data_IF_185223319376
#
_entry.id   IF_185223319376
#
_cell.length_a   1.000
_cell.length_b   1.000
_cell.length_c   1.000
_cell.angle_alpha   90.00
_cell.angle_beta   90.00
_cell.angle_gamma   90.00
#
_symmetry.space_group_name_H-M   'P 1'
#
loop_
_entity.id
_entity.type
_entity.pdbx_description
1 polymer ?
#
# COMPACT_ATOMS: atom_id res chain seq x y z
N UNK A 1 -23.70 -18.33 -15.39
CA UNK A 1 -22.75 -19.71 -15.02
C UNK A 1 -21.20 -18.71 -13.87
N UNK A 2 -20.81 -19.78 -13.24
CA UNK A 2 -19.44 -19.68 -12.81
C UNK A 2 -18.05 -19.43 -13.65
N UNK A 3 -17.69 -18.18 -13.92
CA UNK A 3 -16.16 -18.33 -14.87
C UNK A 3 -15.30 -19.58 -14.37
N UNK A 4 -14.87 -20.27 -15.46
CA UNK A 4 -14.07 -21.76 -14.81
C UNK A 4 -12.71 -21.34 -14.05
N UNK A 5 -12.23 -19.71 -14.18
CA UNK A 5 -11.02 -19.24 -13.89
C UNK A 5 -11.87 -19.65 -12.38
N UNK A 6 -12.63 -18.58 -11.95
CA UNK A 6 -12.97 -18.48 -10.56
C UNK A 6 -13.36 -19.53 -9.80
N UNK A 7 -13.71 -20.67 -10.15
CA UNK A 7 -14.09 -21.82 -9.67
C UNK A 7 -12.54 -22.89 -9.61
N UNK A 8 -11.60 -22.37 -10.46
CA UNK A 8 -10.16 -23.04 -10.50
C UNK A 8 -9.31 -22.47 -9.54
N UNK A 9 -9.67 -21.12 -9.51
CA UNK A 9 -8.96 -20.42 -7.68
C UNK A 9 -9.53 -20.76 -6.31
N UNK A 10 -11.12 -21.26 -6.67
CA UNK A 10 -11.81 -21.63 -4.90
C UNK A 10 -11.20 -23.18 -4.95
N UNK A 11 -11.15 -24.13 -6.00
CA UNK A 11 -11.03 -25.40 -5.72
C UNK A 11 -9.45 -25.96 -5.74
N UNK A 12 -8.60 -25.01 -6.06
CA UNK A 12 -6.97 -25.50 -6.65
C UNK A 12 -5.92 -24.07 -6.37
N UNK A 13 -6.17 -23.40 -4.92
CA UNK A 13 -5.45 -21.90 -4.41
C UNK A 13 -4.28 -21.85 -5.13
N UNK A 14 -3.74 -20.94 -5.01
CA UNK A 14 -2.06 -20.75 -5.46
C UNK A 14 -2.15 -20.15 -4.62
N UNK A 15 -0.63 -20.30 -3.53
CA UNK A 15 0.65 -20.15 -2.74
C UNK A 15 -0.40 -20.01 -1.47
N UNK A 16 -1.43 -20.69 -1.01
CA UNK A 16 -2.31 -21.06 0.30
C UNK A 16 -1.48 -21.40 1.19
N UNK A 17 -0.88 -21.07 2.22
CA UNK A 17 -0.24 -21.85 3.51
C UNK A 17 0.40 -20.99 4.24
N UNK A 18 1.53 -21.77 4.66
CA UNK A 18 2.48 -20.86 5.92
C UNK A 18 3.22 -19.54 4.97
N UNK A 19 3.21 -18.83 6.82
CA UNK A 19 3.94 -17.76 5.77
C UNK A 19 5.47 -17.89 5.76
N UNK A 20 6.28 -17.85 4.71
CA UNK A 20 7.41 -17.76 4.85
C UNK A 20 8.50 -17.12 5.38
N UNK A 21 9.71 -17.46 6.08
CA UNK A 21 10.34 -16.89 6.92
C UNK A 21 11.33 -15.48 6.05
N UNK A 22 10.93 -14.71 7.10
CA UNK A 22 11.46 -13.23 6.21
C UNK A 22 10.30 -12.51 5.26
N UNK A 23 9.24 -13.68 5.32
CA UNK A 23 8.12 -12.65 4.75
C UNK A 23 7.72 -11.51 5.28
N UNK A 24 7.24 -10.26 4.71
CA UNK A 24 6.31 -9.28 5.20
C UNK A 24 5.02 -9.35 5.38
N UNK A 25 3.83 -9.30 6.07
CA UNK A 25 2.38 -9.64 6.01
C UNK A 25 1.53 -8.50 5.93
N UNK A 26 0.65 -8.41 4.48
CA UNK A 26 -0.17 -7.20 5.33
C UNK A 26 -1.64 -7.92 5.28
N UNK A 27 -2.20 -7.18 5.89
CA UNK A 27 -4.35 -8.18 6.24
C UNK A 27 -4.94 -7.27 6.09
N UNK A 28 -6.44 -7.87 5.72
CA UNK A 28 -7.41 -6.71 5.44
C UNK A 28 -8.59 -7.46 5.86
N UNK A 29 -9.58 -6.60 6.07
CA UNK A 29 -10.96 -7.22 6.46
C UNK A 29 -11.19 -7.18 8.01
N UNK A 30 -12.24 -7.88 8.26
CA UNK A 30 -12.44 -8.32 9.77
C UNK A 30 -13.37 -7.88 10.93
N UNK A 31 -13.70 -6.60 9.97
CA UNK A 31 -15.18 -5.56 10.70
C UNK A 31 -16.39 -5.59 10.18
N UNK A 32 -16.67 -5.61 8.90
CA UNK A 32 -17.85 -5.68 8.34
C UNK A 32 -18.63 -6.85 8.09
N UNK A 33 -17.63 -8.10 7.09
CA UNK A 33 -18.40 -9.26 6.67
C UNK A 33 -17.49 -10.04 6.75
N UNK A 34 -17.04 -10.31 8.02
CA UNK A 34 -16.28 -11.55 8.38
C UNK A 34 -15.00 -11.84 7.61
N UNK A 35 -14.75 -11.54 6.30
CA UNK A 35 -13.58 -12.22 5.37
C UNK A 35 -12.69 -11.04 6.10
N UNK A 36 -11.36 -11.86 6.15
CA UNK A 36 -10.29 -11.68 6.64
C UNK A 36 -9.55 -12.24 5.19
N UNK A 37 -8.36 -11.39 4.55
CA UNK A 37 -7.74 -11.81 3.87
C UNK A 37 -6.13 -11.31 4.46
N UNK A 38 -4.95 -12.70 4.26
CA UNK A 38 -3.39 -12.01 4.79
C UNK A 38 -2.91 -12.66 3.81
N UNK A 39 -1.75 -11.55 3.18
CA UNK A 39 -1.42 -12.07 2.15
C UNK A 39 0.33 -11.65 2.67
N UNK A 40 1.57 -12.79 2.70
CA UNK A 40 2.54 -12.78 2.83
C UNK A 40 3.78 -12.89 1.93
N UNK A 41 4.73 -11.97 1.61
CA UNK A 41 5.39 -11.17 0.61
C UNK A 41 6.93 -11.64 0.57
N UNK A 42 7.58 -11.86 0.13
CA UNK A 42 9.44 -11.71 0.26
C UNK A 42 9.85 -11.47 -1.18
N UNK A 43 11.04 -10.18 -0.63
CA UNK A 43 11.38 -10.14 -1.92
C UNK A 43 12.85 -10.48 -1.99
N UNK A 44 13.43 -10.34 -3.05
CA UNK A 44 14.84 -10.28 -3.15
C UNK A 44 15.21 -9.64 -4.48
N UNK A 45 15.95 -8.69 -3.86
CA UNK A 45 16.70 -7.33 -4.60
C UNK A 45 15.36 -6.51 -5.22
N UNK A 46 14.63 -6.28 -6.30
CA UNK A 46 13.82 -6.58 -7.16
C UNK A 46 12.74 -7.17 -7.60
N UNK A 47 12.46 -8.19 -7.10
CA UNK A 47 11.15 -8.77 -7.26
C UNK A 47 10.85 -9.54 -6.23
N UNK A 48 9.76 -10.33 -6.42
CA UNK A 48 8.60 -11.20 -5.24
C UNK A 48 9.71 -12.69 -5.52
N UNK A 49 10.15 -12.64 -4.66
CA UNK A 49 11.04 -14.40 -4.65
C UNK A 49 9.77 -15.83 -3.88
N UNK A 50 8.56 -14.92 -3.43
CA UNK A 50 7.34 -15.78 -2.98
C UNK A 50 6.65 -15.15 -2.09
N UNK A 51 5.47 -15.08 -2.68
CA UNK A 51 4.04 -14.93 -1.82
C UNK A 51 3.39 -16.20 -1.39
N UNK A 52 2.61 -16.07 -0.42
CA UNK A 52 1.83 -16.63 0.14
C UNK A 52 0.03 -16.25 0.81
N UNK A 53 -0.64 -16.79 0.63
CA UNK A 53 -1.95 -16.32 1.71
C UNK A 53 -2.48 -17.19 2.56
N UNK A 54 -3.26 -16.62 3.69
CA UNK A 54 -4.46 -17.48 4.26
C UNK A 54 -5.69 -16.30 3.74
N UNK A 55 -6.73 -16.79 4.19
CA UNK A 55 -7.55 -16.41 3.69
C UNK A 55 -8.89 -16.88 4.74
N UNK A 56 -10.01 -16.37 5.31
CA UNK A 56 -10.99 -16.90 6.23
C UNK A 56 -12.11 -16.10 5.53
N UNK A 57 -13.67 -16.80 6.03
CA UNK A 57 -14.93 -15.77 5.46
C UNK A 57 -15.76 -16.66 4.01
N UNK A 58 -15.82 -15.91 3.27
CA UNK A 58 -15.85 -16.62 2.04
C UNK A 58 -15.28 -16.82 1.02
N UNK A 59 -15.62 -18.11 0.18
CA UNK A 59 -14.77 -18.47 -0.77
C UNK A 59 -14.91 -17.74 -2.21
N UNK A 60 -14.88 -16.18 -1.94
CA UNK A 60 -14.35 -15.50 -3.08
C UNK A 60 -13.38 -14.93 -2.36
N UNK A 61 -12.94 -14.75 -0.93
CA UNK A 61 -11.73 -13.65 -0.80
C UNK A 61 -10.44 -15.11 -0.96
N UNK A 62 -10.89 -16.38 -0.48
CA UNK A 62 -10.28 -16.86 -0.62
C UNK A 62 -9.59 -17.06 -2.08
N UNK A 63 -10.19 -16.89 -3.13
CA UNK A 63 -10.49 -16.98 -4.55
C UNK A 63 -9.32 -15.78 -5.25
N UNK A 64 -9.77 -14.81 -4.61
CA UNK A 64 -9.25 -13.50 -5.19
C UNK A 64 -7.86 -13.25 -4.56
N UNK A 65 -7.89 -13.65 -3.09
CA UNK A 65 -6.40 -14.09 -2.90
C UNK A 65 -5.71 -15.12 -3.37
N UNK A 66 -5.88 -15.92 -3.71
CA UNK A 66 -4.95 -17.06 -4.54
C UNK A 66 -4.75 -16.38 -5.92
N UNK A 67 -5.83 -15.61 -6.80
CA UNK A 67 -5.48 -15.04 -7.88
C UNK A 67 -4.37 -13.54 -7.91
N UNK A 68 -4.73 -12.67 -6.37
CA UNK A 68 -3.70 -11.66 -6.19
C UNK A 68 -2.35 -12.77 -6.50
N UNK A 69 -1.96 -13.86 -5.76
CA UNK A 69 -0.47 -14.41 -5.13
C UNK A 69 -0.10 -14.77 -6.57
N UNK A 70 -0.83 -15.10 -7.63
CA UNK A 70 -0.05 -16.07 -8.87
C UNK A 70 -0.21 -14.62 -10.15
N UNK A 71 -0.60 -13.50 -9.93
CA UNK A 71 -0.97 -12.29 -10.37
C UNK A 71 0.79 -11.86 -10.24
N UNK A 72 1.48 -11.75 -8.49
CA UNK A 72 2.58 -11.34 -8.23
C UNK A 72 3.74 -12.03 -8.13
N UNK A 73 3.87 -13.54 -7.90
CA UNK A 73 4.91 -14.44 -7.97
C UNK A 73 5.80 -14.49 -8.80
N UNK A 74 6.93 -14.16 -8.45
CA UNK A 74 8.41 -14.33 -9.37
C UNK A 74 8.07 -12.97 -10.32
N UNK A 75 7.35 -11.71 -10.47
CA UNK A 75 7.42 -10.70 -10.87
C UNK A 75 8.13 -9.46 -10.39
N UNK A 76 8.08 -8.65 -10.67
CA UNK A 76 9.49 -7.07 -10.26
C UNK A 76 8.75 -6.65 -9.15
N UNK A 77 9.19 -6.09 -8.34
CA UNK A 77 8.21 -5.33 -7.12
C UNK A 77 7.00 -4.16 -7.55
N UNK A 78 7.78 -3.40 -8.54
CA UNK A 78 6.93 -2.68 -9.47
C UNK A 78 5.94 -2.89 -9.98
N UNK A 79 5.88 -3.62 -10.86
CA UNK A 79 4.78 -4.64 -11.84
C UNK A 79 4.09 -5.69 -10.38
N UNK A 80 4.17 -5.91 -9.72
CA UNK A 80 3.33 -6.73 -8.77
C UNK A 80 2.81 -5.21 -7.68
N UNK A 81 3.67 -4.52 -7.30
CA UNK A 81 2.46 -3.27 -6.89
C UNK A 81 1.66 -2.22 -7.68
N UNK A 82 1.42 -2.29 -9.03
CA UNK A 82 0.58 -2.16 -10.13
C UNK A 82 -0.50 -3.19 -9.82
N UNK A 83 -0.82 -4.61 -8.96
CA UNK A 83 -2.35 -5.03 -9.11
C UNK A 83 -3.14 -4.82 -8.11
N UNK A 84 -3.88 -4.15 -9.02
CA UNK A 84 -5.02 -3.96 -7.90
C UNK A 84 -6.60 -4.60 -8.13
N UNK A 85 -7.51 -4.07 -7.20
CA UNK A 85 -8.89 -4.59 -7.20
C UNK A 85 -9.16 -4.89 -8.44
N UNK A 86 -9.19 -4.03 -9.69
CA UNK A 86 -9.91 -4.27 -11.06
C UNK A 86 -8.71 -5.83 -11.49
N UNK A 87 -7.27 -5.40 -11.58
CA UNK A 87 -6.44 -6.86 -11.86
C UNK A 87 -7.41 -8.11 -11.51
N UNK A 88 -7.17 -8.36 -10.18
CA UNK A 88 -7.57 -9.37 -9.46
C UNK A 88 -8.93 -9.80 -9.77
N UNK A 89 -9.28 -9.03 -10.04
CA UNK A 89 -11.27 -9.26 -10.56
C UNK A 89 -11.20 -9.73 -11.62
N UNK A 90 -10.35 -8.67 -12.98
CA UNK A 90 -10.94 -9.40 -14.11
C UNK A 90 -10.06 -10.80 -14.21
N UNK A 91 -8.42 -11.04 -13.75
CA UNK A 91 -8.04 -12.36 -13.62
C UNK A 91 -9.27 -13.56 -13.16
N UNK A 92 -9.85 -13.26 -12.21
CA UNK A 92 -11.08 -14.31 -12.02
C UNK A 92 -11.79 -14.76 -13.22
N UNK A 93 -11.95 -13.56 -14.16
CA UNK A 93 -12.79 -13.47 -14.64
C UNK A 93 -14.31 -12.38 -14.67
N UNK A 94 -14.15 -11.75 -13.97
CA UNK A 94 -14.95 -10.61 -13.75
C UNK A 94 -15.73 -11.43 -12.55
N UNK A 95 -16.16 -10.33 -11.03
CA UNK A 95 -16.41 -10.39 -10.25
C UNK A 95 -17.92 -9.58 -10.64
N UNK A 96 -18.89 -10.09 -9.76
CA UNK A 96 -20.15 -9.72 -9.49
C UNK A 96 -20.11 -8.51 -8.98
N UNK A 97 -21.02 -7.38 -8.61
CA UNK A 97 -20.98 -6.12 -7.84
C UNK A 97 -20.79 -6.75 -6.08
N UNK A 98 -21.44 -7.46 -5.99
CA UNK A 98 -21.61 -8.36 -4.23
C UNK A 98 -20.27 -9.02 -4.25
N UNK A 99 -19.15 -9.20 -5.02
CA UNK A 99 -17.76 -9.85 -4.55
C UNK A 99 -16.57 -9.44 -5.05
N UNK A 100 -17.17 -8.05 -5.25
CA UNK A 100 -15.82 -7.01 -5.74
C UNK A 100 -14.68 -6.92 -5.11
N UNK A 101 -16.00 -7.07 -3.56
CA UNK A 101 -14.97 -6.44 -2.24
C UNK A 101 -14.25 -7.71 -1.69
N UNK A 102 -14.12 -8.95 -1.83
CA UNK A 102 -13.30 -10.10 -2.15
C UNK A 102 -11.50 -9.84 -2.68
N UNK A 103 -12.03 -8.82 -4.21
CA UNK A 103 -10.69 -8.38 -5.01
C UNK A 103 -10.03 -7.06 -3.67
N UNK A 104 -10.68 -6.30 -3.35
CA UNK A 104 -10.27 -4.82 -2.56
C UNK A 104 -9.36 -5.55 -1.61
N UNK A 105 -9.92 -6.51 -0.36
CA UNK A 105 -9.30 -7.17 0.41
C UNK A 105 -8.23 -7.59 0.21
N UNK A 106 -7.73 -8.45 -1.52
CA UNK A 106 -6.61 -9.00 -1.53
C UNK A 106 -6.02 -7.67 -1.76
N UNK A 107 -6.50 -6.89 -2.86
CA UNK A 107 -5.27 -6.12 -3.33
C UNK A 107 -4.75 -5.39 -2.08
N UNK A 108 -5.86 -4.54 -1.04
CA UNK A 108 -5.28 -4.32 0.41
C UNK A 108 -4.19 -5.09 1.05
N UNK A 109 -5.00 -6.14 1.30
CA UNK A 109 -3.78 -7.21 1.98
C UNK A 109 -2.32 -7.13 1.31
N UNK A 110 -2.28 -7.38 -0.44
CA UNK A 110 -1.19 -6.90 -1.01
C UNK A 110 -0.13 -5.95 -1.40
N UNK A 111 -0.86 -4.81 -1.37
CA UNK A 111 -0.38 -3.55 -1.07
C UNK A 111 0.49 -3.26 0.18
N UNK A 112 -0.08 -3.71 1.32
CA UNK A 112 0.44 -3.61 2.77
C UNK A 112 1.66 -4.36 3.06
N UNK A 113 1.47 -6.15 2.34
CA UNK A 113 2.20 -6.41 2.40
C UNK A 113 3.47 -6.50 1.58
N UNK A 114 3.64 -5.92 0.77
CA UNK A 114 4.51 -5.91 -0.38
C UNK A 114 4.92 -4.51 0.06
N UNK A 115 4.29 -3.35 0.22
CA UNK A 115 4.88 -2.15 1.26
C UNK A 115 6.14 -2.17 2.09
N UNK A 116 5.68 -3.36 3.27
CA UNK A 116 6.71 -3.86 4.43
C UNK A 116 7.87 -4.41 3.77
N UNK A 117 7.90 -5.49 2.52
CA UNK A 117 8.74 -5.75 1.91
C UNK A 117 9.71 -5.30 1.10
N UNK A 118 9.33 -3.95 0.49
CA UNK A 118 9.75 -3.27 -0.35
C UNK A 118 10.71 -2.36 0.44
N UNK A 119 9.94 -1.73 1.52
CA UNK A 119 10.76 -0.77 2.82
C UNK A 119 11.59 -1.57 3.98
N UNK A 120 11.57 -3.10 3.79
CA UNK A 120 12.67 -3.80 4.59
C UNK A 120 13.64 -4.58 3.62
N UNK A 121 13.63 -4.89 2.35
CA UNK A 121 14.82 -5.97 1.68
C UNK A 121 14.76 -5.39 0.23
N UNK A 122 14.06 -4.39 -0.05
CA UNK A 122 14.30 -4.14 -1.68
C UNK A 122 15.36 -3.13 -2.20
N UNK A 123 16.01 -3.61 -3.23
CA UNK A 123 17.32 -2.49 -3.75
C UNK A 123 17.10 -2.42 -4.62
N UNK A 124 16.50 -1.99 -5.78
CA UNK A 124 16.75 -1.06 -7.26
C UNK A 124 17.78 -0.18 -7.75
N UNK A 125 18.18 -0.76 -8.85
CA UNK A 125 19.46 -0.06 -9.05
C UNK A 125 19.17 1.72 -9.28
N UNK A 126 19.81 2.94 -8.95
CA UNK A 126 19.30 4.04 -9.03
C UNK A 126 19.05 4.39 -10.56
N UNK A 127 17.65 5.28 -10.54
CA UNK A 127 17.46 5.31 -11.83
C UNK A 127 17.32 7.39 -12.04
N UNK A 128 18.19 8.01 -12.54
CA UNK A 128 17.72 9.22 -12.46
C UNK A 128 16.71 9.61 -13.61
N UNK A 129 15.92 10.53 -12.28
CA UNK A 129 14.81 11.23 -13.03
C UNK A 129 13.59 10.55 -12.38
N UNK A 130 13.62 9.40 -11.65
CA UNK A 130 12.69 8.28 -11.36
C UNK A 130 11.90 9.20 -9.91
N UNK A 131 10.61 9.38 -9.57
CA UNK A 131 10.41 10.14 -8.86
C UNK A 131 8.95 9.26 -7.88
N UNK A 132 9.50 9.59 -6.51
CA UNK A 132 8.37 8.82 -5.70
C UNK A 132 7.27 9.61 -5.47
N UNK A 133 6.18 9.39 -5.20
CA UNK A 133 4.67 10.07 -4.95
C UNK A 133 4.64 10.15 -3.69
N UNK A 134 4.05 10.88 -3.10
CA UNK A 134 3.27 10.51 -1.92
C UNK A 134 1.94 11.15 -1.87
N UNK A 135 0.90 10.06 -1.46
CA UNK A 135 -0.61 10.18 -1.48
C UNK A 135 -1.25 9.76 -0.52
N UNK A 136 -2.24 11.07 -0.59
CA UNK A 136 -3.57 10.69 0.73
C UNK A 136 -4.36 10.56 0.19
N UNK A 137 -5.07 10.41 -1.07
CA UNK A 137 -6.44 10.01 -1.64
C UNK A 137 -6.91 11.15 -1.32
N UNK A 138 -6.04 12.36 -1.49
CA UNK A 138 -6.67 13.99 -1.38
C UNK A 138 -5.96 14.36 -3.01
N UNK A 139 -7.21 15.83 -3.66
CA UNK A 139 -6.61 16.26 -4.68
C UNK A 139 -5.68 16.94 -4.88
N UNK A 140 -4.65 17.41 -3.89
CA UNK A 140 -3.22 17.81 -4.33
C UNK A 140 -2.21 16.89 -4.52
N UNK A 141 -2.53 15.88 -3.59
CA UNK A 141 -1.36 14.64 -4.11
C UNK A 141 -1.87 13.55 -5.60
N UNK A 142 -2.86 13.99 -5.61
CA UNK A 142 -3.52 13.53 -7.21
C UNK A 142 -3.08 14.14 -8.34
N UNK A 143 -3.05 15.62 -8.07
CA UNK A 143 -2.47 16.69 -9.06
C UNK A 143 -1.13 16.31 -8.78
N UNK A 144 -0.25 16.22 -8.59
CA UNK A 144 0.87 15.76 -8.30
C UNK A 144 1.46 14.39 -8.90
N UNK A 145 0.62 13.57 -8.58
CA UNK A 145 0.31 12.41 -9.21
C UNK A 145 0.12 12.30 -10.75
N UNK A 146 -0.77 13.15 -11.28
CA UNK A 146 -0.50 13.51 -12.84
C UNK A 146 0.45 14.31 -13.40
N UNK A 147 0.67 15.43 -12.98
CA UNK A 147 2.01 16.56 -13.00
C UNK A 147 3.53 15.56 -13.43
N UNK A 148 3.57 14.45 -12.45
CA UNK A 148 5.20 13.75 -12.29
C UNK A 148 4.65 12.82 -13.50
N UNK A 149 3.47 11.91 -13.88
CA UNK A 149 3.27 11.17 -14.87
C UNK A 149 3.24 11.81 -15.86
N UNK A 150 2.89 12.80 -15.54
CA UNK A 150 2.99 13.50 -18.03
C UNK A 150 4.25 13.89 -17.97
N UNK A 151 5.52 14.09 -17.24
CA UNK A 151 6.46 15.11 -17.50
C UNK A 151 7.94 14.07 -16.90
N UNK A 152 7.77 13.07 -16.53
CA UNK A 152 8.76 12.13 -15.91
C UNK A 152 9.41 11.33 -17.38
N UNK A 153 10.37 11.30 -17.66
CA UNK A 153 10.95 10.13 -18.45
C UNK A 153 11.14 8.90 -18.37
N UNK A 154 10.62 8.50 -16.63
CA UNK A 154 10.77 7.37 -15.96
C UNK A 154 9.66 7.10 -15.28
N UNK A 155 8.80 5.86 -15.31
CA UNK A 155 7.45 6.04 -14.74
C UNK A 155 7.73 6.01 -13.13
N UNK A 156 7.16 6.40 -12.72
CA UNK A 156 7.21 7.06 -11.33
C UNK A 156 6.86 6.10 -10.11
N UNK A 157 6.75 6.20 -9.05
CA UNK A 157 6.47 5.09 -7.87
C UNK A 157 5.22 5.52 -7.11
N UNK A 158 4.02 5.56 -6.57
CA UNK A 158 3.47 5.78 -5.64
C UNK A 158 3.14 5.48 -4.50
N UNK A 159 3.31 6.30 -3.01
CA UNK A 159 3.16 5.58 -2.03
C UNK A 159 2.21 6.30 -1.17
N UNK A 160 1.04 5.41 -0.71
CA UNK A 160 0.57 6.12 0.80
C UNK A 160 0.97 5.16 2.14
N UNK A 161 0.93 6.44 3.10
CA UNK A 161 1.37 5.75 4.13
C UNK A 161 0.03 5.75 5.52
N UNK A 162 -0.15 4.69 6.26
CA UNK A 162 -0.96 4.06 7.24
C UNK A 162 -0.41 5.24 8.30
N UNK A 163 -0.79 6.22 9.01
CA UNK A 163 -0.51 6.82 10.23
C UNK A 163 -0.84 6.45 11.26
N UNK A 164 -2.02 6.21 11.26
CA UNK A 164 -3.56 5.96 12.44
C UNK A 164 -4.49 5.14 11.61
N UNK A 165 -4.75 4.53 12.98
CA UNK A 165 -6.27 3.84 12.68
C UNK A 165 -6.59 3.69 14.14
N UNK A 166 -7.88 4.18 14.44
CA UNK A 166 -8.17 3.94 15.84
C UNK A 166 -9.53 3.12 15.86
N UNK A 167 -9.66 1.89 16.55
CA UNK A 167 -11.25 1.29 16.37
C UNK A 167 -12.25 1.73 17.12
N UNK A 168 -11.65 2.78 17.86
CA UNK A 168 -12.86 3.50 18.81
C UNK A 168 -13.31 4.52 18.19
N UNK A 169 -13.17 5.36 17.03
CA UNK A 169 -13.22 6.34 16.81
C UNK A 169 -13.64 5.87 14.74
N UNK A 170 -14.12 6.67 14.33
CA UNK A 170 -14.44 6.29 12.97
C UNK A 170 -13.60 6.72 12.11
N UNK A 171 -13.00 5.76 11.87
CA UNK A 171 -11.83 5.80 11.00
C UNK A 171 -11.55 6.22 9.79
N UNK A 172 -13.00 6.30 9.08
CA UNK A 172 -13.05 6.55 7.47
C UNK A 172 -13.45 8.08 7.79
N UNK A 173 -13.96 8.62 8.74
CA UNK A 173 -13.65 10.05 8.61
C UNK A 173 -12.11 10.70 8.53
N UNK A 174 -10.95 10.01 8.71
CA UNK A 174 -9.62 10.06 9.46
C UNK A 174 -8.95 10.38 7.91
N UNK A 175 -7.85 11.46 7.89
CA UNK A 175 -7.31 11.40 6.32
C UNK A 175 -6.31 10.22 5.79
N UNK A 176 -6.39 8.79 6.44
CA UNK A 176 -5.94 7.86 6.62
C UNK A 176 -6.97 6.34 6.24
N UNK A 177 -8.33 6.72 6.52
CA UNK A 177 -8.80 6.11 6.09
C UNK A 177 -8.36 4.56 5.27
N UNK A 178 -9.22 3.46 5.51
CA UNK A 178 -9.16 2.59 4.37
C UNK A 178 -9.68 3.03 2.73
N UNK A 179 -10.81 3.93 2.50
CA UNK A 179 -11.28 4.28 1.57
C UNK A 179 -10.18 5.49 1.47
N UNK A 180 -9.34 6.29 1.87
CA UNK A 180 -8.26 6.98 1.69
C UNK A 180 -7.25 6.18 0.50
N UNK A 181 -6.80 5.03 1.45
CA UNK A 181 -5.91 4.29 1.11
C UNK A 181 -6.31 3.47 -0.38
N UNK A 182 -7.56 3.13 -0.29
CA UNK A 182 -7.62 2.24 -1.86
C UNK A 182 -8.33 3.79 -2.69
N UNK A 183 -8.60 5.09 -2.99
CA UNK A 183 -8.73 6.05 -3.52
C UNK A 183 -7.20 6.24 -4.40
N UNK A 184 -6.52 6.63 -3.15
CA UNK A 184 -5.14 6.52 -3.61
C UNK A 184 -4.25 5.44 -4.76
N UNK A 185 -4.93 4.09 -4.19
CA UNK A 185 -4.27 3.21 -5.14
C UNK A 185 -4.73 2.97 -6.33
N UNK A 186 -6.39 3.52 -6.25
CA UNK A 186 -7.32 3.34 -7.42
C UNK A 186 -6.74 4.32 -8.70
N UNK A 187 -6.10 5.64 -7.92
CA UNK A 187 -5.98 6.67 -8.71
C UNK A 187 -4.46 6.21 -9.54
N UNK A 188 -3.55 5.77 -8.55
CA UNK A 188 -1.73 5.33 -9.25
C UNK A 188 -2.01 4.58 -10.11
N UNK A 189 -3.09 3.32 -10.16
CA UNK A 189 -3.32 2.44 -10.80
C UNK A 189 -4.26 2.90 -12.29
N UNK A 190 -4.86 3.94 -12.01
CA UNK A 190 -5.82 4.32 -13.27
C UNK A 190 -4.25 5.32 -13.87
N UNK A 191 -3.71 5.50 -13.44
CA UNK A 191 -2.23 6.52 -14.46
C UNK A 191 -0.97 5.14 -14.77
N UNK A 192 -1.13 4.25 -14.45
CA UNK A 192 -0.81 2.28 -14.77
C UNK A 192 0.83 3.12 -13.96
N UNK A 193 0.42 3.48 -12.76
CA UNK A 193 1.70 3.87 -12.02
C UNK A 193 1.52 2.66 -10.72
N UNK A 194 3.16 2.08 -9.85
CA UNK A 194 2.76 1.28 -9.20
C UNK A 194 2.57 2.28 -7.78
N UNK A 195 1.36 1.20 -7.07
CA UNK A 195 1.58 2.42 -5.86
C UNK A 195 1.74 0.89 -4.47
N UNK A 196 2.44 1.82 -3.27
CA UNK A 196 3.13 0.79 -2.54
C UNK A 196 1.93 1.65 -1.30
N UNK A 197 1.72 0.52 -0.28
CA UNK A 197 1.55 1.16 1.12
C UNK A 197 1.98 1.11 2.66
N UNK A 198 2.96 2.08 2.84
CA UNK A 198 3.84 1.47 3.93
C UNK A 198 3.11 2.18 5.95
N UNK A 199 3.07 0.98 6.19
CA UNK A 199 2.07 0.85 7.79
C UNK A 199 3.27 1.41 8.60
N UNK A 200 3.24 2.50 9.21
CA UNK A 200 3.88 3.17 10.11
C UNK A 200 3.14 3.59 11.27
N UNK A 201 2.04 3.20 11.73
CA UNK A 201 1.48 3.28 12.94
C UNK A 201 2.12 3.37 14.00
N UNK A 202 3.01 2.39 14.57
CA UNK A 202 3.55 2.83 15.65
C UNK A 202 4.89 3.45 15.50
N UNK A 203 5.59 3.45 14.25
CA UNK A 203 6.68 4.96 14.34
C UNK A 203 5.82 6.18 14.67
N UNK A 204 4.61 6.45 14.15
CA UNK A 204 3.85 7.81 14.42
C UNK A 204 3.30 7.55 15.88
N UNK A 205 3.18 6.65 16.23
CA UNK A 205 2.57 6.55 17.71
C UNK A 205 3.62 7.33 18.45
N UNK A 206 4.82 6.45 18.56
CA UNK A 206 5.91 6.62 19.16
C UNK A 206 6.32 8.14 19.07
N UNK A 207 6.73 8.69 17.61
CA UNK A 207 7.47 9.59 17.30
C UNK A 207 6.76 10.78 17.58
N UNK A 208 5.51 11.11 17.44
CA UNK A 208 3.96 11.69 17.33
C UNK A 208 3.09 12.05 18.59
N UNK A 209 2.51 10.64 18.59
CA UNK A 209 1.67 11.10 19.33
C UNK A 209 1.76 11.10 20.87
N UNK A 210 2.81 10.03 21.57
CA UNK A 210 3.17 10.09 22.95
C UNK A 210 4.39 11.20 23.35
N UNK A 211 5.05 11.74 22.41
CA UNK A 211 5.56 13.08 22.67
C UNK A 211 4.48 14.05 22.79
N UNK A 212 3.54 14.18 22.29
CA UNK A 212 2.44 15.15 22.25
C UNK A 212 1.92 15.15 23.39
N UNK A 213 0.92 13.92 23.45
CA UNK A 213 0.79 13.54 25.39
C UNK A 213 1.68 13.92 26.22
N UNK A 214 2.55 13.65 26.53
CA UNK A 214 3.54 14.04 27.53
C UNK A 214 3.87 15.48 27.71
N UNK A 215 3.80 16.29 26.58
CA UNK A 215 3.95 17.85 26.04
C UNK A 215 2.87 18.20 26.86
N UNK A 216 1.88 18.14 26.80
CA UNK A 216 0.67 18.64 27.33
C UNK A 216 0.00 18.22 28.76
N UNK A 217 1.00 17.06 28.78
CA UNK A 217 0.63 16.70 30.31
C UNK A 217 1.77 17.77 31.40
N UNK A 218 2.82 17.88 30.89
CA UNK A 218 4.11 18.86 30.99
C UNK A 218 3.06 20.44 30.63
N UNK A 219 1.93 20.86 30.61
CA UNK A 219 1.70 22.48 30.34
C UNK A 219 2.35 22.60 29.09
N UNK A 220 3.30 22.17 27.98
CA UNK A 220 3.41 22.59 26.54
C UNK A 220 2.49 22.24 25.43
N UNK A 221 2.78 23.54 24.26
CA UNK A 221 1.91 23.09 23.61
C UNK A 221 2.69 22.68 22.24
N UNK A 222 2.87 21.78 22.26
CA UNK A 222 4.17 21.12 20.97
C UNK A 222 2.72 20.97 19.60
N UNK A 223 3.84 20.91 18.97
CA UNK A 223 3.29 21.36 16.98
C UNK A 223 3.98 19.39 16.62
N UNK A 224 2.93 18.73 16.50
CA UNK A 224 2.53 17.36 16.13
C UNK A 224 3.08 17.71 14.50
N UNK A 225 3.33 18.57 14.40
CA UNK A 225 3.21 18.42 12.62
C UNK A 225 4.27 18.65 12.13
N UNK A 226 5.48 19.44 12.38
CA UNK A 226 6.79 19.12 12.56
C UNK A 226 7.75 17.95 12.84
N UNK A 227 6.89 17.25 13.61
CA UNK A 227 7.56 15.78 14.13
C UNK A 227 7.53 14.66 12.84
N UNK A 228 5.79 15.16 12.49
CA UNK A 228 5.17 13.87 11.65
C UNK A 228 5.59 14.28 10.76
N UNK A 229 5.93 15.45 9.63
CA UNK A 229 6.52 15.50 8.43
C UNK A 229 7.74 14.96 8.16
N UNK A 230 8.87 16.09 9.19
CA UNK A 230 10.32 15.35 9.39
C UNK A 230 10.86 14.20 9.44
N UNK A 231 10.23 13.77 10.90
CA UNK A 231 11.07 12.23 11.73
C UNK A 231 10.19 11.19 11.35
N UNK A 232 9.39 10.85 10.83
CA UNK A 232 7.66 9.95 10.16
C UNK A 232 7.93 9.43 9.09
N UNK A 233 7.30 11.03 8.23
CA UNK A 233 6.65 10.88 6.94
C UNK A 233 8.04 10.78 6.10
N UNK A 234 8.86 11.88 6.42
CA UNK A 234 10.19 12.16 5.31
C UNK A 234 10.95 11.48 5.11
N UNK A 235 11.47 11.29 6.45
CA UNK A 235 12.03 10.33 6.36
C UNK A 235 11.99 8.75 6.26
N UNK A 236 10.76 8.15 6.67
CA UNK A 236 10.42 6.94 5.53
C UNK A 236 10.27 7.12 4.11
N UNK A 237 9.77 8.22 3.70
CA UNK A 237 9.59 8.43 2.22
C UNK A 237 11.26 8.24 1.54
N UNK A 238 11.90 8.79 1.89
CA UNK A 238 13.51 9.23 1.73
C UNK A 238 14.20 8.15 1.28
N UNK A 239 14.09 6.69 2.72
CA UNK A 239 14.43 5.73 2.66
C UNK A 239 13.84 5.39 1.50
N UNK A 240 12.61 4.58 1.40
CA UNK A 240 11.90 4.20 0.63
C UNK A 240 12.24 4.37 -0.75
N UNK A 241 12.23 5.62 -1.33
CA UNK A 241 12.64 6.23 -2.26
C UNK A 241 14.25 5.68 -2.93
N UNK A 242 14.91 5.35 -2.01
CA UNK A 242 16.61 5.14 -2.08
C UNK A 242 16.55 3.69 -2.36
N UNK A 243 15.47 2.97 -2.02
CA UNK A 243 15.23 1.58 -1.67
C UNK A 243 15.17 1.28 -3.11
N UNK A 244 14.09 2.14 -3.78
CA UNK A 244 13.35 2.00 -5.41
C UNK A 244 14.34 2.81 -6.52
N UNK A 245 15.45 3.03 -5.95
CA UNK A 245 15.88 3.81 -6.90
C UNK A 245 15.58 4.97 -7.53
N UNK A 246 14.70 5.81 -6.92
CA UNK A 246 13.97 6.55 -7.36
C UNK A 246 15.14 8.12 -6.67
N UNK A 247 15.32 8.68 -7.51
CA UNK A 247 16.31 10.24 -7.22
C UNK A 247 15.54 11.40 -6.58
N UNK A 248 14.02 11.60 -6.79
CA UNK A 248 12.95 12.42 -6.54
C UNK A 248 12.10 12.03 -5.49
N UNK A 249 11.79 13.25 -4.79
CA UNK A 249 10.38 13.08 -3.77
C UNK A 249 9.52 14.44 -4.25
N UNK A 250 8.20 14.16 -4.71
CA UNK A 250 7.12 14.53 -4.95
C UNK A 250 5.98 14.55 -4.12
N UNK A 251 5.16 16.00 -3.29
CA UNK A 251 4.42 15.73 -2.80
C UNK A 251 3.02 16.68 -3.17
N UNK A 252 1.84 16.50 -3.07
CA UNK A 252 0.94 17.58 -3.06
C UNK A 252 0.84 18.71 -2.87
N UNK A 253 1.90 18.92 -1.22
CA UNK A 253 1.78 20.22 -0.48
C UNK A 253 2.80 21.07 -1.73
N UNK A 254 2.84 22.09 -2.19
CA UNK A 254 3.35 23.28 -2.51
C UNK A 254 3.81 24.28 -1.65
N UNK A 255 5.36 23.77 -1.51
CA UNK A 255 6.40 24.61 -0.82
C UNK A 255 7.16 25.42 -1.62
N UNK A 256 7.33 26.52 -1.53
CA UNK A 256 8.15 27.51 -2.82
C UNK A 256 9.66 27.74 -1.38
N UNK A 257 10.52 27.60 -1.73
CA UNK A 257 11.79 27.95 -1.04
C UNK A 257 11.67 29.32 -1.12
N UNK A 258 11.94 30.04 0.02
CA UNK A 258 11.36 31.61 0.31
C UNK A 258 13.14 31.97 0.95
N UNK A 259 13.85 32.52 0.13
CA UNK A 259 14.64 33.06 0.22
C UNK A 259 14.86 33.91 2.00
N UNK A 260 15.48 33.86 2.86
CA UNK A 260 15.14 34.83 3.83
C UNK A 260 16.86 34.58 4.24
#
# INVERSE_FOLDING_TARGET
MADERFEDHLRHPRGQGDVPTGAHCGVAGGAACGDLVRIAIRVERDRVSHATFAASGCGAASAAASAAIELVDGQSVLDAAKVGTRDVSEHLGGLSAGKIHAAELAADALARALGGAVAAEAQLDPIPGRVLIAMSGGVDSAVAAHLCAAGSDEPPVAVTLELWRDEQNDAEGSCCSASAVQRARSLAHGLGLAHLTLDLREAFRAGVVEPWIAGHAAGKTPNPCVRCNGAVRLDAMLELAARLGASELATGHYARIGDD
#
